data_IF_379276052038
#
_entry.id   IF_379276052038
#
_cell.length_a   1.000
_cell.length_b   1.000
_cell.length_c   1.000
_cell.angle_alpha   90.00
_cell.angle_beta   90.00
_cell.angle_gamma   90.00
#
_symmetry.space_group_name_H-M   'P 1'
#
loop_
_entity.id
_entity.type
_entity.pdbx_description
1 polymer ?
#
# COMPACT_ATOMS: atom_id res chain seq x y z
N UNK A 1 -22.01 11.31 32.27
CA UNK A 1 -21.68 11.93 31.18
C UNK A 1 -22.42 12.14 30.17
N UNK A 2 -22.92 13.32 29.88
CA UNK A 2 -24.07 13.46 28.52
C UNK A 2 -22.47 13.18 27.28
N UNK A 3 -21.94 12.25 26.58
CA UNK A 3 -21.26 12.12 25.13
C UNK A 3 -22.02 13.26 24.19
N UNK A 4 -21.30 14.08 24.02
CA UNK A 4 -21.77 15.03 22.67
C UNK A 4 -22.14 14.37 21.35
N UNK A 5 -23.51 14.25 20.78
CA UNK A 5 -24.14 13.80 19.21
C UNK A 5 -23.35 15.00 18.49
N UNK A 6 -22.37 14.08 17.60
CA UNK A 6 -22.14 14.96 16.31
C UNK A 6 -23.33 14.75 16.12
N UNK A 7 -23.70 15.64 14.86
CA UNK A 7 -24.93 15.73 14.19
C UNK A 7 -24.17 15.44 12.33
N UNK A 8 -25.10 15.05 11.45
CA UNK A 8 -24.22 15.16 9.71
C UNK A 8 -23.52 16.52 9.94
N UNK A 9 -23.79 17.67 9.68
CA UNK A 9 -23.09 18.85 9.58
C UNK A 9 -22.24 19.06 10.30
N UNK A 10 -22.13 18.63 11.31
CA UNK A 10 -20.75 18.86 12.39
C UNK A 10 -20.18 17.84 11.17
N UNK A 11 -19.82 16.55 10.76
CA UNK A 11 -18.82 15.38 10.02
C UNK A 11 -18.81 16.74 8.55
N UNK A 12 -19.89 16.74 8.18
CA UNK A 12 -19.37 17.67 6.58
C UNK A 12 -18.95 18.65 6.66
N UNK A 13 -18.54 19.75 7.90
CA UNK A 13 -17.74 20.77 8.16
C UNK A 13 -16.55 20.67 8.41
N UNK A 14 -16.34 19.39 9.71
CA UNK A 14 -15.17 18.62 9.98
C UNK A 14 -14.50 18.29 8.40
N UNK A 15 -15.12 17.63 7.25
CA UNK A 15 -14.82 17.45 6.60
C UNK A 15 -13.95 18.17 5.33
N UNK A 16 -14.85 19.27 5.50
CA UNK A 16 -14.45 20.09 4.13
C UNK A 16 -13.24 20.47 5.03
N UNK A 17 -13.28 21.21 6.44
CA UNK A 17 -11.72 21.61 7.06
C UNK A 17 -10.91 20.79 6.75
N UNK A 18 -10.63 19.27 7.05
CA UNK A 18 -9.89 18.50 6.75
C UNK A 18 -9.25 18.26 5.15
N UNK A 19 -10.27 19.11 4.18
CA UNK A 19 -10.08 19.20 2.15
C UNK A 19 -9.21 20.27 2.34
N UNK A 20 -9.58 21.57 3.08
CA UNK A 20 -9.29 22.74 2.98
C UNK A 20 -7.42 22.70 3.54
N UNK A 21 -7.21 21.73 4.92
CA UNK A 21 -5.62 21.64 5.32
C UNK A 21 -4.61 20.67 4.93
N UNK A 22 -5.69 19.69 3.74
CA UNK A 22 -4.78 19.33 2.86
C UNK A 22 -4.24 19.98 1.77
N UNK A 23 -5.08 20.76 0.92
CA UNK A 23 -4.99 21.67 -0.01
C UNK A 23 -4.20 22.80 0.23
N UNK A 24 -3.97 23.06 1.51
CA UNK A 24 -3.03 24.31 2.10
C UNK A 24 -1.69 23.58 2.33
N UNK A 25 -1.53 22.63 2.39
CA UNK A 25 -0.14 21.80 2.70
C UNK A 25 -0.07 21.64 4.05
N UNK A 26 -0.81 22.42 4.83
CA UNK A 26 -0.69 22.40 6.36
C UNK A 26 -0.87 20.87 7.74
N UNK A 27 0.52 20.47 6.86
CA UNK A 27 0.56 19.02 7.40
C UNK A 27 0.83 18.90 9.26
N UNK A 28 0.93 19.91 9.92
CA UNK A 28 0.90 19.79 11.18
C UNK A 28 -0.35 19.90 11.99
N UNK A 29 -1.25 20.84 11.30
CA UNK A 29 -3.09 20.48 11.64
C UNK A 29 -3.71 19.64 11.34
N UNK A 30 -2.71 19.20 9.73
CA UNK A 30 -3.78 17.42 9.37
C UNK A 30 -3.49 16.28 10.37
N UNK A 31 -2.29 15.97 10.54
CA UNK A 31 -1.65 15.39 11.53
C UNK A 31 -2.44 15.00 13.28
N UNK A 32 -3.14 16.22 13.59
CA UNK A 32 -3.47 15.98 14.77
C UNK A 32 -5.28 15.93 14.66
N UNK A 33 -5.87 15.79 13.62
CA UNK A 33 -7.14 15.17 13.13
C UNK A 33 -6.92 13.26 12.84
N UNK A 34 -6.20 13.29 12.28
CA UNK A 34 -5.85 11.84 12.35
C UNK A 34 -6.06 10.62 13.68
N UNK A 35 -6.32 9.52 13.44
CA UNK A 35 -6.60 8.39 14.43
C UNK A 35 -5.03 7.78 14.15
N UNK A 36 -4.97 6.87 15.55
CA UNK A 36 -3.40 6.59 15.71
C UNK A 36 -3.22 5.19 14.57
N UNK A 37 -4.86 4.62 14.04
CA UNK A 37 -4.65 4.00 12.86
C UNK A 37 -5.15 3.88 11.70
N UNK A 38 -5.29 5.55 11.39
CA UNK A 38 -5.05 5.39 10.13
C UNK A 38 -4.67 5.47 8.87
N UNK A 39 -5.71 5.30 8.01
CA UNK A 39 -4.99 4.86 6.24
C UNK A 39 -5.86 5.46 5.88
N UNK A 40 -4.57 5.97 4.84
CA UNK A 40 -5.18 6.96 3.39
C UNK A 40 -4.63 5.39 1.67
N UNK A 41 -5.80 5.86 1.12
CA UNK A 41 -5.61 5.10 -0.40
C UNK A 41 -5.75 6.30 -1.11
N UNK A 42 -5.16 6.20 -2.11
CA UNK A 42 -5.42 7.47 -2.84
C UNK A 42 -4.68 6.39 -4.46
N UNK A 43 -4.45 8.23 -5.73
CA UNK A 43 -3.76 7.64 -6.91
C UNK A 43 -2.54 7.72 -7.70
N UNK A 44 -1.78 8.41 -6.02
CA UNK A 44 -0.45 8.40 -6.03
C UNK A 44 0.34 7.62 -5.19
N UNK A 45 1.20 6.58 -5.13
CA UNK A 45 1.95 5.29 -4.72
C UNK A 45 1.03 5.68 -3.41
N UNK A 46 0.40 3.83 -3.05
CA UNK A 46 -0.08 4.00 -1.65
C UNK A 46 0.66 3.91 -0.45
N UNK A 47 0.89 5.50 0.30
CA UNK A 47 1.57 5.49 1.57
C UNK A 47 0.12 4.76 2.23
N UNK A 48 0.77 3.57 2.39
CA UNK A 48 0.41 2.90 3.90
C UNK A 48 0.56 3.48 5.20
N UNK A 49 0.57 4.96 5.46
CA UNK A 49 0.90 5.26 6.60
C UNK A 49 0.31 4.52 7.54
N UNK A 50 0.58 3.49 7.96
CA UNK A 50 0.34 3.54 9.39
C UNK A 50 1.22 3.80 10.74
N UNK A 51 0.18 4.96 10.99
CA UNK A 51 1.54 6.03 11.83
C UNK A 51 1.67 4.87 13.71
N UNK A 52 2.78 4.06 13.06
CA UNK A 52 4.52 4.01 14.29
C UNK A 52 4.94 5.24 14.10
N UNK A 53 5.72 4.94 15.25
CA UNK A 53 6.53 6.07 15.66
C UNK A 53 8.11 5.60 14.92
N UNK A 54 7.93 6.71 13.44
CA UNK A 54 9.25 6.81 12.73
C UNK A 54 8.83 6.68 11.35
N UNK A 55 8.54 7.43 10.56
CA UNK A 55 8.36 7.91 9.19
C UNK A 55 8.17 9.00 8.61
N UNK A 56 9.03 10.17 9.45
CA UNK A 56 8.88 10.95 8.38
C UNK A 56 9.99 11.20 6.93
N UNK A 57 9.03 10.90 6.21
CA UNK A 57 9.69 11.35 4.57
C UNK A 57 10.20 12.28 4.74
N UNK A 58 11.39 12.30 4.20
CA UNK A 58 12.45 13.81 4.02
C UNK A 58 11.76 14.62 3.13
N UNK A 59 10.72 15.93 3.25
CA UNK A 59 10.54 16.52 1.90
C UNK A 59 11.68 16.93 1.31
N UNK A 60 11.52 17.63 0.12
CA UNK A 60 12.47 18.50 -0.60
C UNK A 60 13.05 19.18 -0.03
N UNK A 61 14.69 19.35 -0.31
CA UNK A 61 15.53 19.85 0.64
C UNK A 61 15.58 21.51 0.38
N UNK A 62 15.40 21.97 1.54
CA UNK A 62 14.98 23.53 1.65
C UNK A 62 15.07 24.13 0.16
N UNK A 63 14.59 25.11 -0.06
CA UNK A 63 14.54 26.12 -1.39
C UNK A 63 15.84 27.02 -0.94
N UNK A 64 16.44 27.05 -2.78
CA UNK A 64 17.34 27.63 -2.30
C UNK A 64 16.80 29.62 -2.26
N UNK A 65 17.49 30.22 -1.38
CA UNK A 65 16.87 31.53 -1.02
C UNK A 65 16.56 32.65 -1.92
N UNK A 66 16.98 32.50 -3.32
CA UNK A 66 17.19 33.77 -4.52
C UNK A 66 16.20 33.22 -5.47
N UNK A 67 15.23 32.52 -5.86
CA UNK A 67 14.00 32.51 -6.68
C UNK A 67 12.90 32.37 -6.56
N UNK A 68 12.32 33.71 -6.33
CA UNK A 68 10.65 33.63 -5.90
C UNK A 68 10.04 32.16 -6.62
N UNK A 69 9.69 31.20 -5.74
CA UNK A 69 9.38 30.11 -5.83
C UNK A 69 7.67 30.46 -6.53
N UNK A 70 7.28 30.41 -7.64
CA UNK A 70 6.25 31.13 -8.83
C UNK A 70 4.86 30.59 -7.46
N UNK A 71 4.13 31.53 -7.25
CA UNK A 71 3.12 31.36 -6.24
C UNK A 71 2.09 30.43 -6.92
N UNK A 72 1.49 29.56 -6.26
CA UNK A 72 1.04 28.51 -7.26
C UNK A 72 -0.07 28.76 -5.76
N UNK A 73 -1.38 29.08 -6.66
CA UNK A 73 -2.76 28.98 -5.99
C UNK A 73 -3.41 28.01 -5.93
N UNK A 74 -4.08 27.40 -5.34
CA UNK A 74 -4.90 25.99 -5.23
C UNK A 74 -6.43 26.82 -4.91
N UNK A 75 -7.26 26.20 -5.70
CA UNK A 75 -8.93 26.91 -5.31
C UNK A 75 -9.68 25.74 -5.31
N UNK A 76 -10.57 25.39 -4.36
CA UNK A 76 -11.53 24.35 -4.27
C UNK A 76 -13.04 24.69 -4.36
N UNK A 77 -13.69 24.29 -5.57
CA UNK A 77 -14.88 24.16 -6.01
C UNK A 77 -15.69 23.06 -6.56
N UNK A 78 -17.20 23.24 -6.94
CA UNK A 78 -17.83 22.39 -6.90
C UNK A 78 -17.74 20.71 -5.63
N UNK A 79 -17.82 21.51 -4.72
CA UNK A 79 -18.25 19.92 -3.82
C UNK A 79 -19.40 19.79 -3.31
N UNK A 80 -19.66 18.26 -3.26
CA UNK A 80 -20.57 17.58 -2.83
C UNK A 80 -20.35 16.71 -1.69
N UNK A 81 -21.03 16.61 -1.21
CA UNK A 81 -21.03 15.59 0.12
C UNK A 81 -22.11 15.32 0.34
N UNK A 82 -22.06 13.69 0.87
CA UNK A 82 -23.25 12.94 1.55
C UNK A 82 -22.43 12.46 2.51
N UNK A 83 -23.39 12.20 3.71
CA UNK A 83 -22.98 11.56 4.97
C UNK A 83 -23.94 9.86 4.25
N UNK A 84 -23.14 8.93 3.66
CA UNK A 84 -23.60 7.90 3.53
C UNK A 84 -24.22 6.31 4.69
N UNK A 85 -23.73 6.59 5.57
CA UNK A 85 -24.23 6.04 6.99
C UNK A 85 -23.47 6.39 8.00
N UNK A 86 -23.88 6.25 9.28
CA UNK A 86 -23.64 6.92 10.63
C UNK A 86 -23.86 5.30 11.50
N UNK A 87 -22.84 4.89 12.31
CA UNK A 87 -23.27 3.78 13.59
C UNK A 87 -22.74 4.00 14.52
N UNK A 88 -23.26 4.54 15.83
CA UNK A 88 -22.66 4.59 16.81
C UNK A 88 -21.77 5.90 16.69
N UNK A 89 -20.27 5.58 16.50
CA UNK A 89 -19.21 6.67 17.10
C UNK A 89 -18.81 6.81 15.66
N UNK A 90 -18.83 5.76 14.54
CA UNK A 90 -18.55 5.82 13.15
C UNK A 90 -19.22 6.62 12.48
N UNK A 91 -18.77 7.46 11.38
CA UNK A 91 -19.23 8.21 10.13
C UNK A 91 -18.66 8.04 8.90
N UNK A 92 -19.39 8.00 7.94
CA UNK A 92 -19.09 7.36 6.50
C UNK A 92 -19.23 8.80 5.58
N UNK A 93 -18.64 9.46 5.02
CA UNK A 93 -19.03 10.37 4.54
C UNK A 93 -18.06 10.34 3.06
N UNK A 94 -18.89 10.68 2.07
CA UNK A 94 -18.28 10.34 0.38
C UNK A 94 -18.59 11.80 -0.02
N UNK A 95 -18.07 12.24 -1.44
CA UNK A 95 -18.23 13.42 -1.97
C UNK A 95 -16.87 13.26 -3.00
N UNK A 96 -17.49 14.74 -3.59
CA UNK A 96 -16.36 15.22 -4.56
C UNK A 96 -16.17 16.54 -4.45
N UNK A 97 -14.94 17.21 -4.65
CA UNK A 97 -14.88 18.36 -4.89
C UNK A 97 -13.81 18.82 -6.53
N UNK A 98 -13.57 20.01 -6.75
CA UNK A 98 -13.24 20.11 -8.03
C UNK A 98 -11.79 21.05 -7.56
N UNK A 99 -9.95 20.60 -7.79
CA UNK A 99 -9.15 21.20 -7.37
C UNK A 99 -8.48 22.14 -8.85
N UNK A 100 -8.23 23.61 -8.90
CA UNK A 100 -8.07 24.13 -9.79
C UNK A 100 -6.64 24.61 -9.39
N UNK A 101 -5.68 24.70 -9.68
CA UNK A 101 -4.33 25.51 -9.58
C UNK A 101 -4.19 26.16 -10.80
N UNK A 102 -3.79 27.46 -10.33
CA UNK A 102 -3.28 28.99 -10.77
C UNK A 102 -2.24 29.28 -10.69
N UNK A 103 -1.02 29.88 -11.57
CA UNK A 103 -0.08 30.67 -11.49
C UNK A 103 -0.20 31.92 -12.05
N UNK A 104 0.28 32.70 -11.42
CA UNK A 104 0.02 34.40 -12.26
C UNK A 104 -1.61 34.81 -12.64
N UNK A 105 -2.35 34.00 -12.28
CA UNK A 105 -3.54 34.38 -13.03
C UNK A 105 -3.57 33.41 -14.00
N UNK A 106 -2.94 32.12 -14.33
CA UNK A 106 -3.16 31.36 -15.80
C UNK A 106 -3.40 30.38 -14.70
N UNK A 107 -4.19 29.63 -15.29
CA UNK A 107 -5.17 28.18 -14.89
C UNK A 107 -3.62 27.25 -15.42
N UNK A 108 -3.51 26.15 -14.71
CA UNK A 108 -2.38 24.83 -14.59
C UNK A 108 -3.05 24.12 -14.79
N UNK A 109 -4.36 23.53 -14.00
CA UNK A 109 -4.57 22.03 -14.12
C UNK A 109 -5.83 22.79 -13.25
N UNK A 110 -7.09 21.52 -13.77
CA UNK A 110 -8.01 21.11 -12.84
C UNK A 110 -8.21 19.84 -12.71
N UNK A 111 -8.79 19.52 -11.60
CA UNK A 111 -8.89 18.13 -11.76
C UNK A 111 -10.17 17.42 -10.13
N UNK A 112 -11.19 16.87 -10.88
CA UNK A 112 -12.24 16.86 -9.63
C UNK A 112 -11.57 15.42 -8.97
N UNK A 113 -11.77 15.69 -7.80
CA UNK A 113 -11.26 14.44 -7.08
C UNK A 113 -12.32 14.05 -6.11
N UNK A 114 -12.74 12.56 -6.31
CA UNK A 114 -13.85 11.91 -5.52
C UNK A 114 -13.07 11.22 -4.00
N UNK A 115 -13.72 11.10 -3.09
CA UNK A 115 -13.17 10.79 -1.73
C UNK A 115 -14.38 9.85 -0.89
N UNK A 116 -13.73 9.01 -0.60
CA UNK A 116 -14.30 8.45 0.83
C UNK A 116 -13.79 8.42 2.39
N UNK A 117 -14.30 9.67 3.36
CA UNK A 117 -13.80 9.59 4.61
C UNK A 117 -14.61 8.60 5.65
N UNK A 118 -14.07 8.18 6.54
CA UNK A 118 -14.47 7.91 7.70
C UNK A 118 -13.77 8.12 8.86
N UNK A 119 -14.83 8.74 9.73
CA UNK A 119 -14.72 9.51 10.83
C UNK A 119 -15.18 8.30 12.12
N UNK A 120 -13.94 8.75 13.42
CA UNK A 120 -14.65 7.88 14.70
C UNK A 120 -14.41 9.10 15.60
N UNK A 121 -15.44 8.99 16.40
CA UNK A 121 -15.43 10.31 17.42
C UNK A 121 -15.36 9.20 18.72
N UNK A 122 -14.15 10.03 19.08
CA UNK A 122 -13.13 9.81 20.29
C UNK A 122 -13.52 10.74 21.09
N UNK A 123 -14.91 10.54 22.31
CA UNK A 123 -15.22 11.26 23.16
C UNK A 123 -15.70 12.73 22.36
N UNK A 124 -15.48 14.18 22.74
CA UNK A 124 -15.73 15.13 21.86
C UNK A 124 -14.85 15.48 20.84
N UNK A 125 -14.06 14.39 19.99
CA UNK A 125 -13.20 14.39 18.82
C UNK A 125 -13.50 13.84 17.94
N UNK A 126 -13.79 14.05 16.79
CA UNK A 126 -13.64 13.46 16.01
C UNK A 126 -12.17 12.73 15.14
N UNK A 127 -11.88 12.09 14.98
CA UNK A 127 -10.56 11.25 14.37
C UNK A 127 -10.49 11.15 13.17
N UNK A 128 -9.98 11.15 11.91
CA UNK A 128 -10.48 10.16 10.38
C UNK A 128 -9.10 8.91 10.89
N UNK A 129 -10.14 8.31 10.39
CA UNK A 129 -9.63 6.78 10.37
C UNK A 129 -9.46 6.09 9.14
N UNK A 130 -9.57 6.66 8.36
CA UNK A 130 -10.00 6.21 7.03
C UNK A 130 -10.20 7.30 5.97
N UNK A 131 -8.98 7.79 4.91
CA UNK A 131 -8.95 8.20 3.15
C UNK A 131 -8.63 7.72 2.51
N UNK A 132 -9.95 7.82 1.34
CA UNK A 132 -9.77 7.09 0.30
C UNK A 132 -9.84 8.40 -0.66
N UNK A 133 -8.94 9.07 -1.27
CA UNK A 133 -9.19 9.81 -2.40
C UNK A 133 -8.32 10.26 -4.05
N UNK A 134 -9.25 10.02 -4.89
CA UNK A 134 -9.28 9.59 -6.23
C UNK A 134 -9.41 10.64 -7.30
N UNK A 135 -8.28 10.70 -8.45
CA UNK A 135 -8.50 11.65 -9.52
C UNK A 135 -9.81 11.10 -10.35
N UNK A 136 -10.81 11.73 -10.38
CA UNK A 136 -11.82 10.99 -11.53
C UNK A 136 -11.63 11.89 -12.87
N UNK A 137 -10.97 10.47 -13.28
CA UNK A 137 -10.45 10.87 -14.89
C UNK A 137 -11.87 11.23 -15.44
N UNK A 138 -12.50 11.89 -16.01
CA UNK A 138 -13.65 11.88 -17.26
C UNK A 138 -13.02 10.59 -18.05
N UNK A 139 -13.93 9.53 -18.20
CA UNK A 139 -13.83 8.66 -19.19
C UNK A 139 -14.40 8.90 -20.24
N UNK A 140 -13.12 8.74 -21.28
CA UNK A 140 -13.16 9.16 -22.19
C UNK A 140 -14.52 8.35 -23.16
N UNK A 141 -15.31 9.26 -23.50
CA UNK A 141 -16.90 9.00 -23.98
C UNK A 141 -16.12 8.44 -25.49
N UNK A 142 -15.30 7.17 -25.14
CA UNK A 142 -14.89 5.91 -26.25
C UNK A 142 -16.40 5.79 -27.60
N UNK A 143 -16.96 6.54 -28.01
CA UNK A 143 -18.04 6.41 -29.40
C UNK A 143 -16.71 5.20 -29.94
N UNK A 144 -17.03 3.89 -29.94
CA UNK A 144 -16.58 2.91 -30.26
C UNK A 144 -15.46 2.30 -29.76
N UNK A 145 -15.74 1.06 -29.99
CA UNK A 145 -14.79 -0.34 -29.62
C UNK A 145 -14.41 -0.60 -28.05
N UNK A 146 -15.10 -1.54 -27.96
CA UNK A 146 -14.05 -2.70 -26.78
C UNK A 146 -12.67 -3.14 -27.07
N UNK A 147 -11.71 -2.36 -26.97
CA UNK A 147 -10.62 -2.44 -26.79
C UNK A 147 -9.67 -1.36 -26.38
N UNK A 148 -8.33 -2.05 -25.33
CA UNK A 148 -7.13 -1.59 -24.81
C UNK A 148 -7.49 -0.79 -23.69
N UNK A 149 -8.24 -2.05 -22.84
CA UNK A 149 -7.83 -1.89 -20.87
C UNK A 149 -6.91 -2.89 -20.68
N UNK A 150 -5.73 -2.92 -21.17
CA UNK A 150 -5.01 -4.38 -20.67
C UNK A 150 -3.52 -3.97 -21.18
N UNK A 151 -2.95 -2.82 -21.01
CA UNK A 151 -1.27 -2.74 -20.81
C UNK A 151 -1.04 -1.46 -19.88
N UNK A 152 -1.04 -2.41 -18.72
CA UNK A 152 0.42 -2.17 -17.84
C UNK A 152 0.66 -3.21 -16.67
N UNK A 153 0.48 -4.75 -17.27
CA UNK A 153 1.55 -5.50 -16.38
C UNK A 153 2.65 -6.12 -16.91
N UNK A 154 3.91 -5.68 -15.64
CA UNK A 154 5.05 -5.85 -15.82
C UNK A 154 5.29 -7.51 -16.76
N UNK A 155 6.06 -7.32 -17.74
CA UNK A 155 5.96 -8.49 -18.19
C UNK A 155 6.97 -9.54 -17.77
N UNK A 156 6.95 -10.14 -16.76
CA UNK A 156 7.38 -11.10 -16.24
C UNK A 156 6.99 -12.64 -17.18
N UNK A 157 8.21 -12.74 -17.66
CA UNK A 157 8.11 -14.56 -18.47
C UNK A 157 7.24 -15.41 -17.53
N UNK A 158 5.91 -15.69 -18.01
CA UNK A 158 5.14 -16.89 -17.44
C UNK A 158 5.63 -18.12 -17.99
N UNK A 159 6.35 -18.79 -17.08
CA UNK A 159 6.26 -20.48 -17.38
C UNK A 159 5.26 -21.16 -17.26
N UNK A 160 5.00 -21.89 -18.14
CA UNK A 160 3.84 -22.99 -18.22
C UNK A 160 3.47 -23.26 -16.78
N UNK A 161 3.00 -22.97 -16.40
CA UNK A 161 2.54 -23.78 -14.98
C UNK A 161 1.73 -24.93 -15.04
N UNK A 162 1.78 -25.91 -14.74
CA UNK A 162 1.02 -27.51 -14.38
C UNK A 162 -0.41 -26.90 -13.91
N UNK A 163 -0.92 -27.98 -15.07
CA UNK A 163 -2.75 -28.12 -15.40
C UNK A 163 -3.36 -28.20 -13.94
N UNK A 164 -2.94 -27.96 -12.56
CA UNK A 164 -3.52 -27.48 -11.43
C UNK A 164 -3.88 -26.10 -10.71
N UNK A 165 -5.01 -25.69 -10.68
CA UNK A 165 -4.87 -24.15 -10.02
C UNK A 165 -4.27 -24.36 -8.70
N UNK A 166 -2.88 -23.65 -8.85
CA UNK A 166 -2.09 -23.13 -7.20
C UNK A 166 -3.28 -22.64 -6.55
N UNK A 167 -3.41 -23.06 -5.40
CA UNK A 167 -3.95 -22.66 -4.07
C UNK A 167 -3.30 -21.90 -3.36
N UNK A 168 -4.06 -20.48 -3.41
CA UNK A 168 -3.50 -19.17 -2.40
C UNK A 168 -3.18 -19.51 -0.83
N UNK A 169 -2.14 -19.04 -0.52
CA UNK A 169 -1.85 -19.57 0.92
C UNK A 169 -2.64 -17.98 1.34
N UNK A 170 -3.16 -18.51 2.46
CA UNK A 170 -3.66 -17.46 3.53
C UNK A 170 -3.31 -17.19 4.74
N UNK A 171 -2.05 -15.70 4.59
CA UNK A 171 -0.93 -15.88 6.07
C UNK A 171 -1.81 -14.20 6.43
N UNK A 172 -1.69 -14.50 7.70
CA UNK A 172 -1.60 -13.05 8.64
C UNK A 172 -0.43 -12.70 9.04
N UNK A 173 -0.01 -11.00 8.77
CA UNK A 173 1.04 -10.84 9.31
C UNK A 173 1.11 -10.10 10.20
N UNK A 174 1.97 -9.34 10.90
CA UNK A 174 2.05 -9.26 12.25
C UNK A 174 1.41 -8.02 12.34
N UNK A 175 0.60 -7.18 11.62
CA UNK A 175 -0.28 -6.30 11.56
C UNK A 175 -1.92 -6.38 11.64
N UNK A 176 -1.51 -7.96 11.31
CA UNK A 176 -3.13 -8.47 10.90
C UNK A 176 -3.92 -7.99 9.64
N UNK A 177 -3.01 -7.73 8.76
CA UNK A 177 -3.46 -8.21 7.28
C UNK A 177 -3.48 -8.97 6.88
N UNK A 178 -4.46 -10.06 6.05
CA UNK A 178 -4.36 -11.45 5.62
C UNK A 178 -3.82 -10.92 4.11
N UNK A 179 -2.71 -11.66 4.14
CA UNK A 179 -2.43 -11.72 2.53
C UNK A 179 -2.87 -13.22 1.53
N UNK A 180 -3.33 -13.21 0.65
CA UNK A 180 -3.48 -13.97 -0.06
C UNK A 180 -2.92 -14.39 -0.81
N UNK A 181 -1.30 -15.17 -1.46
CA UNK A 181 -0.53 -15.61 -2.02
C UNK A 181 -0.06 -16.51 -2.63
N UNK A 182 -0.22 -16.53 -4.04
CA UNK A 182 0.53 -18.28 -4.79
C UNK A 182 1.86 -18.21 -3.86
N UNK A 183 2.13 -19.69 -3.65
CA UNK A 183 3.35 -19.99 -3.62
C UNK A 183 4.54 -19.73 -4.70
N UNK A 184 4.30 -19.76 -5.66
CA UNK A 184 4.95 -19.35 -7.01
C UNK A 184 5.16 -18.30 -6.88
N UNK A 185 4.52 -17.18 -6.32
CA UNK A 185 4.90 -15.43 -5.83
C UNK A 185 6.35 -15.47 -4.91
N UNK A 186 6.00 -16.06 -4.16
CA UNK A 186 7.04 -16.30 -3.11
C UNK A 186 9.00 -16.41 -3.51
N UNK A 187 9.69 -15.71 -3.88
CA UNK A 187 11.28 -16.07 -4.03
C UNK A 187 11.79 -16.70 -2.97
N UNK A 188 11.57 -16.34 -1.87
CA UNK A 188 12.49 -17.45 -0.62
C UNK A 188 12.02 -16.61 1.25
N UNK A 189 11.80 -17.73 2.06
CA UNK A 189 11.16 -17.07 3.46
C UNK A 189 12.92 -17.40 4.23
N UNK A 190 12.52 -16.35 5.54
CA UNK A 190 13.90 -16.37 6.18
C UNK A 190 13.15 -16.15 7.53
N UNK A 191 12.89 -17.35 7.86
CA UNK A 191 12.82 -17.75 9.74
C UNK A 191 13.73 -16.28 11.16
N UNK A 192 13.28 -15.88 11.36
CA UNK A 192 14.04 -15.34 12.58
C UNK A 192 13.00 -16.03 13.81
N UNK A 193 13.55 -16.64 14.99
CA UNK A 193 12.99 -17.44 15.57
C UNK A 193 11.71 -18.01 15.51
N UNK A 194 10.35 -17.41 15.77
CA UNK A 194 9.18 -17.89 15.90
C UNK A 194 8.19 -17.16 14.37
N UNK A 195 9.42 -15.87 13.64
CA UNK A 195 8.44 -15.27 12.75
C UNK A 195 9.42 -15.74 11.38
N UNK A 196 8.81 -15.99 10.41
CA UNK A 196 8.73 -15.86 9.53
C UNK A 196 8.71 -15.00 8.58
N UNK A 197 9.56 -14.68 7.95
CA UNK A 197 9.76 -12.93 6.54
C UNK A 197 9.65 -13.70 5.51
N UNK A 198 8.50 -13.49 4.77
CA UNK A 198 8.31 -13.51 3.39
C UNK A 198 8.92 -12.64 2.52
N UNK A 199 9.75 -12.92 1.47
CA UNK A 199 10.15 -12.24 0.36
C UNK A 199 9.16 -12.32 -0.78
N UNK A 200 8.35 -11.37 -1.61
CA UNK A 200 8.13 -11.48 -2.82
C UNK A 200 9.05 -10.55 -3.75
N UNK A 201 8.60 -10.45 -5.14
CA UNK A 201 9.37 -9.31 -6.14
C UNK A 201 8.92 -8.10 -5.18
N UNK A 202 8.24 -7.53 -5.17
CA UNK A 202 7.19 -6.31 -4.82
C UNK A 202 7.31 -6.06 -3.19
N UNK A 203 7.42 -6.90 -2.53
CA UNK A 203 7.55 -6.64 -0.68
C UNK A 203 7.49 -8.29 -0.18
N UNK A 204 8.25 -7.50 1.10
CA UNK A 204 8.27 -8.40 2.12
C UNK A 204 7.15 -8.07 3.35
N UNK A 205 6.87 -9.21 3.82
CA UNK A 205 5.95 -9.34 5.54
C UNK A 205 6.51 -10.17 6.25
N UNK A 206 6.22 -10.05 7.58
CA UNK A 206 6.89 -10.70 8.62
C UNK A 206 5.35 -11.95 9.00
N UNK A 207 5.30 -12.90 9.21
CA UNK A 207 4.20 -13.64 9.45
C UNK A 207 4.53 -14.85 10.82
N UNK A 208 4.07 -14.76 11.73
CA UNK A 208 4.15 -16.02 13.06
C UNK A 208 3.37 -16.70 12.69
N UNK A 209 4.70 -17.67 11.72
CA UNK A 209 3.90 -19.11 11.90
C UNK A 209 5.79 -19.66 11.70
N UNK A 210 5.83 -20.84 11.62
CA UNK A 210 6.94 -21.86 11.88
C UNK A 210 7.40 -22.46 10.08
N UNK A 211 9.22 -22.47 10.10
CA UNK A 211 9.14 -22.58 8.37
C UNK A 211 8.84 -23.92 8.37
N UNK A 212 8.62 -24.62 8.92
CA UNK A 212 8.10 -26.06 8.62
C UNK A 212 6.87 -26.39 8.32
N UNK A 213 5.72 -25.52 8.62
CA UNK A 213 4.32 -25.13 8.13
C UNK A 213 4.66 -24.48 6.22
N UNK A 214 5.20 -24.01 6.18
CA UNK A 214 5.30 -23.17 4.84
C UNK A 214 6.31 -24.37 4.02
N UNK A 215 6.81 -25.18 4.75
CA UNK A 215 7.87 -26.42 3.65
C UNK A 215 6.57 -27.26 2.96
N UNK A 216 7.05 -26.89 1.45
CA UNK A 216 6.19 -27.47 0.66
C UNK A 216 6.59 -26.98 -0.93
N UNK A 217 6.26 -28.18 -1.67
CA UNK A 217 6.72 -27.56 -3.21
C UNK A 217 6.05 -26.55 -3.59
N UNK A 218 6.82 -25.38 -4.19
CA UNK A 218 8.13 -25.38 -4.70
C UNK A 218 9.21 -25.54 -3.93
N UNK A 219 8.74 -24.75 -2.98
CA UNK A 219 10.31 -24.40 -2.04
C UNK A 219 10.85 -25.65 -1.24
N UNK A 220 11.96 -25.45 -1.28
CA UNK A 220 13.27 -26.18 -1.02
C UNK A 220 13.82 -25.64 0.31
N UNK A 221 14.34 -26.42 1.55
CA UNK A 221 15.01 -26.18 2.94
C UNK A 221 16.57 -25.98 2.49
N UNK A 222 16.94 -25.15 2.08
CA UNK A 222 18.21 -24.49 1.80
C UNK A 222 19.36 -23.93 3.02
N UNK A 223 18.90 -24.19 3.87
CA UNK A 223 19.08 -24.01 5.44
C UNK A 223 18.45 -23.85 6.85
N UNK A 224 18.56 -23.77 7.98
CA UNK A 224 17.99 -24.18 8.80
C UNK A 224 16.45 -23.27 9.32
N UNK A 225 16.76 -21.48 8.49
CA UNK A 225 16.49 -20.55 8.45
C UNK A 225 15.88 -20.04 7.37
N UNK A 226 15.94 -21.04 6.23
CA UNK A 226 15.91 -20.47 4.99
C UNK A 226 14.93 -21.86 3.92
N UNK A 227 13.59 -21.15 3.69
CA UNK A 227 13.22 -22.03 2.10
C UNK A 227 13.60 -21.01 1.25
N UNK A 228 13.42 -21.30 0.07
CA UNK A 228 14.30 -20.67 -1.42
C UNK A 228 12.88 -21.45 -2.40
N UNK A 229 12.69 -20.81 -2.96
CA UNK A 229 11.48 -21.45 -4.25
C UNK A 229 12.76 -21.67 -5.50
N UNK A 230 12.64 -23.03 -5.67
CA UNK A 230 13.68 -23.62 -6.97
C UNK A 230 13.82 -22.97 -8.14
N UNK A 231 12.47 -22.41 -8.75
CA UNK A 231 11.97 -21.78 -9.47
C UNK A 231 12.98 -20.39 -9.85
N UNK A 232 13.16 -19.41 -8.87
CA UNK A 232 13.46 -18.77 -8.60
C UNK A 232 15.25 -18.84 -8.27
N UNK A 233 15.87 -20.04 -8.48
CA UNK A 233 17.29 -19.94 -8.62
C UNK A 233 18.09 -20.21 -9.36
N UNK A 234 19.06 -19.40 -9.39
CA UNK A 234 19.62 -18.78 -10.78
C UNK A 234 20.88 -19.94 -11.17
N UNK A 235 21.59 -20.32 -9.92
CA UNK A 235 22.62 -20.86 -9.83
C UNK A 235 23.21 -20.76 -8.29
N UNK A 236 24.07 -22.04 -8.08
CA UNK A 236 24.50 -22.32 -6.37
C UNK A 236 25.83 -22.43 -6.25
N UNK A 237 26.52 -21.55 -5.81
CA UNK A 237 28.09 -21.80 -5.93
C UNK A 237 28.74 -22.47 -4.26
N UNK A 238 29.56 -22.72 -3.97
CA UNK A 238 29.99 -23.93 -2.84
C UNK A 238 29.48 -22.91 -1.41
N UNK A 239 28.04 -23.18 -0.72
CA UNK A 239 27.40 -23.03 0.60
C UNK A 239 26.65 -21.91 0.40
N UNK A 240 26.32 -21.65 -1.38
CA UNK A 240 25.39 -20.56 -1.51
C UNK A 240 24.37 -20.15 -2.24
N UNK A 241 23.27 -20.10 -2.47
CA UNK A 241 22.18 -19.88 -3.79
C UNK A 241 22.30 -18.65 -3.96
N UNK A 242 22.10 -17.99 -5.54
CA UNK A 242 21.98 -16.62 -5.86
C UNK A 242 20.91 -17.10 -6.90
N UNK A 243 19.82 -15.89 -6.21
CA UNK A 243 18.68 -15.92 -7.12
C UNK A 243 18.55 -15.47 -8.17
N UNK A 244 17.20 -15.09 -9.16
CA UNK A 244 17.37 -14.58 -10.39
C UNK A 244 17.76 -13.30 -9.92
N UNK A 245 17.22 -12.51 -9.11
CA UNK A 245 17.41 -11.03 -8.45
C UNK A 245 18.82 -10.61 -8.18
N UNK A 246 19.71 -11.82 -7.81
CA UNK A 246 21.50 -11.18 -7.33
C UNK A 246 21.30 -11.66 -5.63
N UNK A 247 20.30 -11.50 -5.26
CA UNK A 247 20.31 -11.70 -3.94
C UNK A 247 20.70 -13.07 -3.12
N UNK A 248 21.71 -13.74 -2.76
CA UNK A 248 22.67 -14.70 -2.25
C UNK A 248 21.93 -15.05 -0.86
N UNK A 249 21.90 -16.42 -0.81
CA UNK A 249 21.51 -16.87 0.19
C UNK A 249 22.08 -18.19 0.83
N UNK A 250 22.26 -18.14 1.84
CA UNK A 250 23.75 -19.51 2.30
C UNK A 250 22.48 -20.88 2.35
N UNK A 251 23.28 -21.94 2.12
CA UNK A 251 23.14 -23.29 1.93
C UNK A 251 23.93 -23.55 3.31
N UNK A 252 22.96 -24.73 3.96
CA UNK A 252 23.78 -25.44 5.08
C UNK A 252 24.32 -26.28 4.66
N UNK A 253 25.97 -26.50 5.48
CA UNK A 253 26.77 -27.59 4.82
C UNK A 253 26.28 -29.15 4.53
N UNK A 254 25.45 -29.27 5.16
CA UNK A 254 25.07 -31.03 5.56
C UNK A 254 24.21 -31.27 4.38
N UNK A 255 23.15 -29.72 3.88
CA UNK A 255 22.26 -30.03 2.31
C UNK A 255 22.97 -29.38 1.36
N UNK A 256 23.98 -29.62 1.16
CA UNK A 256 24.52 -28.53 -0.21
C UNK A 256 24.93 -29.58 -1.32
N UNK A 257 25.10 -31.11 -1.22
CA UNK A 257 25.13 -32.06 -2.04
C UNK A 257 23.76 -32.63 -2.02
N UNK A 258 22.68 -32.84 -1.61
CA UNK A 258 21.37 -32.62 -1.62
C UNK A 258 20.49 -31.79 -2.58
N UNK A 259 20.74 -30.61 -2.05
CA UNK A 259 20.27 -29.06 -2.72
C UNK A 259 20.89 -29.24 -3.91
N UNK A 260 21.97 -29.74 -4.34
CA UNK A 260 22.87 -29.79 -5.71
C UNK A 260 22.02 -30.01 -6.89
N UNK A 261 21.81 -31.66 -6.23
CA UNK A 261 21.22 -32.85 -7.21
C UNK A 261 19.56 -32.18 -6.91
N UNK A 262 19.00 -31.72 -6.09
CA UNK A 262 17.44 -31.23 -6.52
C UNK A 262 17.63 -29.88 -7.33
N UNK A 263 18.47 -29.28 -7.69
CA UNK A 263 18.82 -28.08 -8.91
C UNK A 263 19.48 -28.81 -9.65
N UNK A 264 20.05 -30.04 -9.99
CA UNK A 264 21.08 -30.29 -11.20
C UNK A 264 20.01 -30.95 -12.51
N UNK A 265 18.53 -31.20 -12.47
CA UNK A 265 17.90 -31.68 -12.84
C UNK A 265 16.74 -31.00 -13.96
#
# INVERSE_FOLDING_TARGET
MKYQRFKEQDIIDKTQDMIRLLVSRQSDSFMKQLDGSFVQIGDYDPLLIQNGPGHVSPGPLSPDPLIPEPEVSEAISQEEYAVVSHERCLWVICGCFSITAYMDGRLLSASKIVFTFVWRQAGERLLLVHANMSHSRPQARNNGGLADAGKSLVNVPAQPLSAEPETKMSLRDLNGKIHYIFPAEILYIKSDNKICHIFTAESAFPVRITLHRLYRPPFLLIHRSYLVNRNYVREICRYQATLLNGIQIPIGKEKYMEIKKALSC
#
